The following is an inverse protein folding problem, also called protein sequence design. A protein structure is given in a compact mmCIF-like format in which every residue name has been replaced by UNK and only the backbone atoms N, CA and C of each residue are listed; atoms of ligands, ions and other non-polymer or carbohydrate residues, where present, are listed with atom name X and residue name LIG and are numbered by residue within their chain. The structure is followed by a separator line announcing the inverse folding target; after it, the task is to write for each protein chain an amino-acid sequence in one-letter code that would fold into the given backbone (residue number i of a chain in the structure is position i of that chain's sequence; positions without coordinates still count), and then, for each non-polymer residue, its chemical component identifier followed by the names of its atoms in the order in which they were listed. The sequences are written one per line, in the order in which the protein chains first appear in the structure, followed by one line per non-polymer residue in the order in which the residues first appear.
data_IF_483566960456
#
_entry.id   IF_483566960456
#
_cell.length_a   1.000
_cell.length_b   1.000
_cell.length_c   1.000
_cell.angle_alpha   90.00
_cell.angle_beta   90.00
_cell.angle_gamma   90.00
#
_symmetry.space_group_name_H-M   'P 1'
#
loop_
_entity.id
_entity.type
_entity.pdbx_description
1 polymer ?
#
# COMPACT_ATOMS: atom_id res chain seq x y z
N UNK A 1 9.91 0.19 3.16
CA UNK A 1 9.72 1.54 2.15
C UNK A 1 8.64 1.73 3.14
N UNK A 2 8.72 2.54 4.16
CA UNK A 2 7.00 2.90 4.09
C UNK A 2 6.47 3.69 3.33
N UNK A 3 5.06 4.07 3.14
CA UNK A 3 4.54 4.69 2.06
C UNK A 3 3.63 5.81 3.31
N UNK A 4 3.65 7.14 2.68
CA UNK A 4 2.38 8.06 3.48
C UNK A 4 1.57 7.72 3.30
N UNK A 5 0.50 8.22 4.12
CA UNK A 5 -0.99 7.67 4.57
C UNK A 5 -1.48 8.08 2.80
N UNK A 6 -2.27 7.29 2.39
CA UNK A 6 -3.63 7.48 1.65
C UNK A 6 -2.26 7.06 0.01
N UNK A 7 -0.88 6.95 -0.21
CA UNK A 7 -0.77 6.69 -1.47
C UNK A 7 -0.38 5.09 -1.61
N UNK A 8 -0.48 4.73 -2.63
CA UNK A 8 -0.82 3.19 -3.17
C UNK A 8 0.67 2.71 -3.76
N UNK A 9 0.88 1.55 -3.81
CA UNK A 9 1.79 0.56 -4.74
C UNK A 9 0.77 -0.27 -5.12
N UNK A 10 1.17 -1.11 -6.20
CA UNK A 10 1.04 -2.26 -6.99
C UNK A 10 2.27 -2.76 -7.55
N UNK A 11 2.59 -3.59 -6.99
CA UNK A 11 3.92 -4.46 -6.85
C UNK A 11 3.56 -5.99 -7.16
N UNK A 12 4.52 -6.25 -8.55
CA UNK A 12 4.69 -7.99 -8.89
C UNK A 12 4.64 -9.01 -8.28
N UNK A 13 5.71 -8.57 -7.32
CA UNK A 13 6.26 -9.33 -6.17
C UNK A 13 7.36 -8.31 -5.54
N UNK A 14 7.70 -9.83 -4.43
CA UNK A 14 8.97 -8.79 -3.60
C UNK A 14 8.39 -9.48 -2.28
N UNK A 15 9.57 -8.84 -0.99
CA UNK A 15 9.56 -9.50 0.33
C UNK A 15 8.29 -9.20 1.05
N UNK A 16 7.56 -9.04 2.25
CA UNK A 16 6.61 -9.09 3.29
C UNK A 16 7.14 -7.76 3.90
N UNK A 17 8.42 -7.04 3.81
CA UNK A 17 8.40 -5.76 4.30
C UNK A 17 7.73 -5.24 5.46
N UNK A 18 8.34 -6.24 6.25
CA UNK A 18 8.67 -6.28 8.16
C UNK A 18 6.49 -6.30 8.04
N UNK A 19 5.81 -6.63 7.13
CA UNK A 19 4.53 -6.82 7.31
C UNK A 19 4.15 -8.28 7.89
N UNK A 20 3.93 -8.39 9.34
CA UNK A 20 3.25 -9.82 10.09
C UNK A 20 2.27 -10.83 9.21
N UNK A 21 1.64 -9.96 8.59
CA UNK A 21 0.69 -10.92 7.34
C UNK A 21 0.85 -10.95 6.54
N UNK A 22 1.81 -10.75 5.22
CA UNK A 22 2.63 -10.93 4.14
C UNK A 22 3.40 -12.04 4.66
N UNK A 23 4.66 -11.81 5.76
CA UNK A 23 5.26 -12.90 6.53
C UNK A 23 4.62 -14.41 6.57
N UNK A 24 2.94 -14.28 7.03
CA UNK A 24 2.80 -15.48 7.50
C UNK A 24 2.47 -16.19 6.11
N UNK A 25 1.66 -14.85 5.19
CA UNK A 25 1.12 -15.74 3.25
C UNK A 25 1.90 -16.44 2.65
N UNK A 26 3.06 -15.34 2.60
CA UNK A 26 4.75 -16.07 2.12
C UNK A 26 5.05 -17.38 2.35
N UNK A 27 5.14 -18.03 4.08
CA UNK A 27 5.27 -18.86 5.06
C UNK A 27 4.54 -19.86 4.19
N UNK A 28 2.92 -19.72 4.24
CA UNK A 28 1.99 -20.89 3.73
C UNK A 28 2.61 -21.61 2.22
N UNK A 29 2.67 -19.99 1.40
CA UNK A 29 3.06 -20.24 -0.04
C UNK A 29 4.50 -20.83 -0.48
N UNK A 30 4.88 -22.31 0.93
CA UNK A 30 6.45 -22.74 0.33
C UNK A 30 7.51 -21.43 0.62
N UNK A 31 7.45 -20.19 1.33
CA UNK A 31 8.28 -19.36 0.74
C UNK A 31 8.01 -18.47 -0.58
N UNK A 32 7.05 -18.82 -1.41
CA UNK A 32 6.41 -18.09 -2.61
C UNK A 32 6.51 -16.58 -2.49
N UNK A 33 7.33 -16.03 -3.32
CA UNK A 33 7.15 -14.30 -3.00
C UNK A 33 6.83 -13.46 -4.42
N UNK A 34 6.23 -14.79 -5.24
CA UNK A 34 5.47 -14.44 -7.01
C UNK A 34 3.92 -14.21 -6.93
N UNK A 35 3.58 -13.39 -5.81
CA UNK A 35 2.55 -12.69 -5.92
C UNK A 35 2.07 -11.12 -5.96
N UNK A 36 0.80 -10.72 -6.60
CA UNK A 36 0.84 -9.36 -6.81
C UNK A 36 0.23 -8.77 -5.65
N UNK A 37 0.62 -7.65 -4.89
CA UNK A 37 0.27 -6.75 -3.75
C UNK A 37 0.08 -5.56 -4.19
N UNK A 38 -1.57 -5.02 -3.72
CA UNK A 38 -1.97 -3.93 -3.66
C UNK A 38 -1.64 -3.09 -2.05
N UNK A 39 -0.76 -2.21 -1.98
CA UNK A 39 -0.39 -1.60 -0.69
C UNK A 39 -0.20 -0.40 -0.55
N UNK A 40 -1.02 -0.52 0.98
CA UNK A 40 -2.22 0.95 0.93
C UNK A 40 -1.22 1.67 2.34
N UNK A 41 -0.32 3.10 1.71
CA UNK A 41 0.30 3.93 2.41
C UNK A 41 -0.50 4.29 4.32
N UNK A 42 -0.13 3.87 5.33
CA UNK A 42 -0.51 4.77 6.50
C UNK A 42 -0.16 5.07 6.69
N UNK A 43 1.37 5.55 6.35
CA UNK A 43 2.32 6.80 7.15
C UNK A 43 3.55 6.10 8.08
N UNK A 44 4.00 6.98 8.56
CA UNK A 44 4.78 6.10 9.98
C UNK A 44 4.49 6.79 11.55
N UNK A 45 4.46 5.91 12.66
CA UNK A 45 4.32 6.75 13.91
C UNK A 45 4.97 7.80 14.00
N UNK A 46 4.52 8.97 14.71
CA UNK A 46 5.22 10.02 15.57
C UNK A 46 5.68 9.98 15.97
N UNK A 47 7.22 10.57 15.84
CA UNK A 47 8.25 11.07 16.85
C UNK A 47 8.59 9.33 17.42
N UNK A 48 8.82 9.04 18.73
CA UNK A 48 9.09 7.67 19.53
C UNK A 48 7.76 6.98 19.65
N UNK A 49 6.91 7.18 19.12
CA UNK A 49 5.78 6.04 19.09
C UNK A 49 5.40 4.87 19.05
N UNK A 50 5.46 3.86 20.19
CA UNK A 50 5.43 2.47 19.64
C UNK A 50 4.20 2.50 18.47
N UNK A 51 4.52 1.49 17.61
CA UNK A 51 4.13 0.92 16.07
C UNK A 51 3.07 -0.06 16.02
N UNK A 52 3.01 -1.06 17.34
CA UNK A 52 1.88 -1.29 17.37
C UNK A 52 0.91 -0.57 18.19
N UNK A 53 0.81 0.47 19.29
CA UNK A 53 0.01 1.54 19.12
C UNK A 53 -0.40 2.16 17.93
N UNK A 54 0.43 2.70 17.40
CA UNK A 54 -0.09 3.56 15.82
C UNK A 54 -0.88 2.64 15.46
N UNK A 55 -0.19 1.35 15.05
CA UNK A 55 -1.55 0.21 13.73
C UNK A 55 -2.69 -0.18 14.64
N UNK A 56 -2.60 0.40 16.40
CA UNK A 56 -3.98 -0.28 16.57
C UNK A 56 -5.58 1.04 17.09
N UNK A 57 -4.57 1.94 16.67
CA UNK A 57 -5.49 3.82 16.76
C UNK A 57 -6.40 3.63 15.32
N UNK A 58 -7.40 4.55 15.68
CA UNK A 58 -8.10 4.89 14.59
C UNK A 58 -7.56 6.06 13.68
N UNK A 59 -7.62 6.57 12.65
CA UNK A 59 -7.15 7.29 12.25
C UNK A 59 -8.08 8.68 11.90
N UNK A 60 -6.85 9.60 12.00
CA UNK A 60 -7.45 10.69 12.19
C UNK A 60 -8.65 11.77 11.27
N UNK A 61 -9.78 12.48 11.60
CA UNK A 61 -10.62 12.90 10.42
C UNK A 61 -9.50 13.17 8.95
N UNK A 62 -8.75 13.45 8.81
CA UNK A 62 -8.22 14.19 7.80
C UNK A 62 -7.54 13.12 7.16
N UNK A 63 -6.43 11.86 8.26
CA UNK A 63 -6.15 10.81 7.08
C UNK A 63 -7.01 10.10 7.07
N UNK A 64 -8.58 10.02 7.98
CA UNK A 64 -9.43 8.86 7.08
C UNK A 64 -9.84 9.65 5.61
N UNK A 65 -9.61 11.08 5.70
CA UNK A 65 -10.26 11.58 4.10
C UNK A 65 -9.21 10.87 3.47
N UNK A 66 -8.10 11.07 3.17
CA UNK A 66 -6.81 10.46 2.74
C UNK A 66 -7.13 8.62 2.05
N UNK A 67 -7.62 8.37 3.22
CA UNK A 67 -7.64 6.54 2.74
C UNK A 67 -9.15 6.67 2.38
N UNK A 68 -10.10 7.30 2.62
CA UNK A 68 -11.40 7.17 1.62
C UNK A 68 -10.84 7.79 -0.02
N UNK A 69 -10.12 8.62 -0.06
CA UNK A 69 -9.33 8.64 -1.79
C UNK A 69 -9.14 7.46 -2.17
N UNK A 70 -8.28 6.94 -1.00
CA UNK A 70 -7.31 5.85 -1.59
C UNK A 70 -7.68 4.79 -2.04
N UNK A 71 -8.75 4.34 -1.17
CA UNK A 71 -9.74 2.95 -0.91
C UNK A 71 -10.59 3.13 -2.67
N UNK A 72 -11.20 4.23 -3.11
CA UNK A 72 -12.12 4.76 -4.56
C UNK A 72 -10.98 4.17 -5.43
N UNK A 73 -9.26 4.61 -4.89
CA UNK A 73 -8.52 4.78 -6.19
C UNK A 73 -7.70 3.74 -6.53
N UNK A 74 -7.78 2.28 -5.30
CA UNK A 74 -7.68 1.06 -4.93
C UNK A 74 -8.09 0.05 -5.63
N UNK A 75 -9.78 0.54 -5.87
CA UNK A 75 -10.89 -0.66 -6.60
C UNK A 75 -10.34 -0.07 -7.74
N UNK A 76 -10.11 1.12 -8.29
CA UNK A 76 -9.88 0.97 -10.07
C UNK A 76 -8.38 0.38 -10.23
N UNK A 77 -7.66 0.40 -9.49
CA UNK A 77 -6.26 -0.01 -9.39
C UNK A 77 -6.19 -1.40 -9.59
N UNK A 78 -7.37 -2.41 -8.56
CA UNK A 78 -7.48 -3.93 -8.95
C UNK A 78 -8.23 -4.27 -9.96
N UNK A 79 -9.14 -3.62 -9.99
CA UNK A 79 -10.17 -3.71 -11.68
C UNK A 79 -9.38 -3.81 -12.83
N UNK A 80 -7.92 -2.89 -12.87
CA UNK A 80 -7.14 -2.51 -14.09
C UNK A 80 -6.00 -3.51 -13.50
N UNK A 81 -5.17 -4.01 -13.00
CA UNK A 81 -4.55 -5.15 -12.79
C UNK A 81 -5.49 -6.67 -13.00
N UNK A 82 -6.65 -6.68 -12.86
CA UNK A 82 -7.15 -8.15 -13.37
C UNK A 82 -7.49 -8.19 -14.48
N UNK A 83 -7.76 -7.38 -15.53
CA UNK A 83 -8.36 -6.94 -16.79
C UNK A 83 -7.05 -7.03 -17.67
N UNK A 84 -6.01 -6.11 -16.97
CA UNK A 84 -4.95 -5.99 -17.95
C UNK A 84 -3.08 -6.62 -17.49
N UNK A 85 -3.63 -7.59 -16.36
CA UNK A 85 -2.49 -7.26 -16.01
C UNK A 85 -1.39 -6.76 -15.35
N UNK A 86 -0.25 -6.44 -15.50
CA UNK A 86 0.84 -5.66 -14.95
C UNK A 86 1.07 -5.08 -16.95
N UNK A 87 0.48 -4.14 -17.14
CA UNK A 87 1.03 -3.00 -18.16
C UNK A 87 1.21 -1.48 -17.67
N UNK A 88 1.58 -0.83 -18.71
CA UNK A 88 1.80 0.52 -18.19
C UNK A 88 0.67 1.25 -17.93
N UNK A 89 -0.48 0.89 -17.73
CA UNK A 89 -1.68 1.69 -16.78
C UNK A 89 -0.82 1.26 -15.33
N UNK A 90 -1.12 0.64 -15.08
CA UNK A 90 0.28 -0.18 -13.59
C UNK A 90 0.89 1.08 -13.28
N UNK A 91 2.28 0.79 -14.23
CA UNK A 91 3.06 1.43 -14.02
C UNK A 91 2.74 3.14 -13.59
N UNK A 92 1.69 3.97 -14.83
CA UNK A 92 1.37 5.28 -14.91
C UNK A 92 0.84 5.52 -13.33
N UNK A 93 -0.17 4.40 -12.87
CA UNK A 93 -0.94 4.57 -11.65
C UNK A 93 0.59 4.46 -10.71
N UNK A 94 1.36 3.29 -10.47
CA UNK A 94 2.64 3.59 -9.17
C UNK A 94 3.07 4.98 -9.60
N UNK A 95 3.49 5.56 -10.75
CA UNK A 95 4.12 7.07 -10.76
C UNK A 95 3.32 8.06 -9.86
N UNK A 96 1.90 8.37 -10.27
CA UNK A 96 1.07 8.92 -9.85
C UNK A 96 0.75 8.83 -8.15
N UNK A 97 1.29 7.78 -7.68
CA UNK A 97 0.77 7.54 -6.83
C UNK A 97 2.63 8.23 -6.01
N UNK A 98 3.47 8.09 -6.06
CA UNK A 98 4.28 8.19 -6.08
C UNK A 98 4.50 9.67 -5.65
N UNK A 99 4.15 11.02 -6.72
CA UNK A 99 4.15 12.15 -6.78
C UNK A 99 2.54 12.43 -5.89
N UNK A 100 2.11 11.81 -5.52
CA UNK A 100 0.39 12.42 -4.96
C UNK A 100 0.61 13.84 -3.90
N UNK A 101 1.47 13.55 -3.31
CA UNK A 101 2.09 14.29 -2.03
C UNK A 101 2.84 15.66 -2.17
N UNK A 102 3.81 15.45 -3.16
CA UNK A 102 4.26 16.28 -4.11
C UNK A 102 4.37 17.68 -3.81
N UNK A 103 4.36 18.21 -3.11
CA UNK A 103 3.32 19.99 -3.47
C UNK A 103 4.84 20.25 -3.95
N UNK A 104 5.52 20.87 -5.63
CA UNK A 104 5.80 21.72 -6.32
C UNK A 104 5.90 23.30 -5.65
#
# INVERSE_FOLDING_TARGET
MSLPNGVLRVQQKGGHGHHNGVKSAVAHLDGRREFPRLCIGIGNPPGTMDAKAFLLQKFSPVERGQINTALGQGVEAARTLILHGFDQKIDRFNLVQKYKYHKV
#
